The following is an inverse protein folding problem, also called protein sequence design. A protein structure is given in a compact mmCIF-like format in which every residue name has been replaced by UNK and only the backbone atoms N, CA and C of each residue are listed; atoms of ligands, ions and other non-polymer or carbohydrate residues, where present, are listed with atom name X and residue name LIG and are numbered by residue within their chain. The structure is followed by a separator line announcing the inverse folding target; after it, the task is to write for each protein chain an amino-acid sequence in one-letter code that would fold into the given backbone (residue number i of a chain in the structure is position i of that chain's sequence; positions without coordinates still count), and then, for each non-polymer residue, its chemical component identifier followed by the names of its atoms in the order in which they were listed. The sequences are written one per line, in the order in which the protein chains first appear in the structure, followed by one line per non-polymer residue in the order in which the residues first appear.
data_IF_222112508860
#
_entry.id   IF_222112508860
#
_cell.length_a   1.000
_cell.length_b   1.000
_cell.length_c   1.000
_cell.angle_alpha   90.00
_cell.angle_beta   90.00
_cell.angle_gamma   90.00
#
_symmetry.space_group_name_H-M   'P 1'
#
loop_
_entity.id
_entity.type
_entity.pdbx_description
1 polymer ?
#
# COMPACT_ATOMS: atom_id res chain seq x y z
N UNK A 1 -2.99 16.08 -7.35
CA UNK A 1 -3.97 14.40 -7.58
C UNK A 1 -5.13 14.29 -7.47
N UNK A 2 -5.70 15.01 -8.20
CA UNK A 2 -7.41 15.20 -8.33
C UNK A 2 -8.18 13.93 -7.83
N UNK A 3 -6.84 12.41 -8.38
CA UNK A 3 -8.06 11.06 -9.20
C UNK A 3 -7.98 10.92 -7.22
N UNK A 4 -6.94 10.70 -6.13
CA UNK A 4 -7.32 10.65 -5.20
C UNK A 4 -9.03 11.44 -4.79
N UNK A 5 -9.21 12.22 -4.66
CA UNK A 5 -10.62 13.04 -4.49
C UNK A 5 -11.92 12.20 -5.15
N UNK A 6 -11.60 11.33 -6.05
CA UNK A 6 -13.05 10.74 -6.86
C UNK A 6 -13.72 9.98 -6.29
N UNK A 7 -14.70 9.60 -6.49
CA UNK A 7 -15.95 8.81 -6.08
C UNK A 7 -15.43 7.19 -6.06
N UNK A 8 -15.05 6.94 -7.41
CA UNK A 8 -14.12 5.86 -7.58
C UNK A 8 -12.75 5.94 -7.93
N UNK A 9 -11.74 5.79 -7.53
CA UNK A 9 -10.32 6.08 -7.97
C UNK A 9 -10.00 4.84 -8.85
N UNK A 10 -10.81 4.26 -9.25
CA UNK A 10 -10.16 3.47 -10.87
C UNK A 10 -11.30 3.80 -12.22
N UNK A 11 -12.02 4.30 -12.18
CA UNK A 11 -12.68 5.29 -12.84
C UNK A 11 -12.23 6.41 -13.58
N UNK A 12 -10.80 6.33 -14.73
CA UNK A 12 -10.79 7.73 -15.21
C UNK A 12 -11.36 8.01 -16.40
N UNK A 13 -11.98 7.60 -16.89
CA UNK A 13 -13.43 7.86 -17.55
C UNK A 13 -14.48 8.73 -17.30
N UNK A 14 -14.31 9.29 -15.82
CA UNK A 14 -15.73 10.13 -15.62
C UNK A 14 -14.46 11.71 -15.12
N UNK A 15 -13.69 11.55 -15.98
CA UNK A 15 -13.08 13.05 -15.54
C UNK A 15 -12.32 13.18 -16.93
N UNK A 16 -12.11 14.84 -17.14
CA UNK A 16 -11.50 15.05 -18.32
C UNK A 16 -10.14 14.58 -18.18
N UNK A 17 -9.37 13.63 -18.21
CA UNK A 17 -8.07 13.46 -17.38
C UNK A 17 -7.23 14.23 -18.45
N UNK A 18 -7.25 14.48 -19.53
CA UNK A 18 -6.34 15.10 -20.63
C UNK A 18 -6.45 16.99 -20.32
N UNK A 19 -7.25 17.05 -19.91
CA UNK A 19 -7.72 18.63 -19.76
C UNK A 19 -7.06 18.93 -18.29
N UNK A 20 -7.31 17.92 -17.17
CA UNK A 20 -6.70 18.34 -16.10
C UNK A 20 -4.93 18.09 -15.87
N UNK A 21 -4.56 17.13 -16.87
CA UNK A 21 -3.36 17.39 -16.71
C UNK A 21 -2.41 18.28 -18.09
N UNK A 22 -3.69 19.44 -18.75
CA UNK A 22 -3.39 20.27 -19.33
C UNK A 22 -3.46 21.95 -18.19
N UNK A 23 -4.44 21.69 -17.77
CA UNK A 23 -4.83 22.45 -16.42
C UNK A 23 -3.37 22.60 -15.31
N UNK A 24 -3.01 21.35 -15.26
CA UNK A 24 -1.86 21.02 -14.02
C UNK A 24 -0.83 21.65 -14.75
N UNK A 25 -0.14 21.47 -15.72
CA UNK A 25 0.99 21.55 -16.68
C UNK A 25 1.09 23.35 -16.66
N UNK A 26 0.09 24.13 -17.34
CA UNK A 26 -0.30 25.66 -17.30
C UNK A 26 -0.45 26.51 -15.49
N UNK A 27 -0.67 25.39 -14.94
CA UNK A 27 -0.17 26.02 -13.40
C UNK A 27 1.11 25.92 -12.79
N UNK A 28 1.41 24.68 -13.46
CA UNK A 28 2.84 24.48 -12.77
C UNK A 28 4.50 24.87 -13.24
N UNK A 29 3.67 25.26 -14.49
CA UNK A 29 4.59 25.74 -15.54
C UNK A 29 4.08 26.79 -16.68
N UNK A 30 4.10 27.89 -16.20
CA UNK A 30 3.34 29.19 -16.49
C UNK A 30 4.17 29.66 -17.68
N UNK A 31 5.10 29.58 -17.74
CA UNK A 31 6.08 30.32 -18.79
C UNK A 31 6.39 29.21 -20.19
N UNK A 32 6.46 27.83 -19.61
CA UNK A 32 6.61 26.90 -21.01
C UNK A 32 5.28 26.07 -21.74
N UNK A 33 5.12 26.73 -22.98
CA UNK A 33 4.22 25.89 -23.96
C UNK A 33 4.80 24.18 -23.87
N UNK A 34 3.62 23.33 -23.53
CA UNK A 34 4.03 22.00 -23.77
C UNK A 34 4.18 21.71 -24.98
N UNK A 35 3.48 22.64 -26.38
CA UNK A 35 3.88 21.90 -27.54
C UNK A 35 3.09 21.33 -28.33
N UNK A 36 2.43 20.37 -27.26
CA UNK A 36 1.25 19.44 -27.83
C UNK A 36 0.01 19.28 -27.04
N UNK A 37 -0.83 18.67 -28.01
CA UNK A 37 -2.28 18.54 -27.13
C UNK A 37 -2.35 17.48 -26.36
N UNK A 38 -2.55 17.44 -24.72
CA UNK A 38 -2.44 15.70 -24.64
C UNK A 38 -3.24 15.51 -24.57
N UNK A 39 -3.37 14.20 -24.90
CA UNK A 39 -4.07 12.85 -25.34
C UNK A 39 -3.43 11.49 -25.01
N UNK A 40 -3.83 10.25 -25.06
CA UNK A 40 -3.43 8.97 -25.41
C UNK A 40 -2.93 8.75 -25.97
N UNK A 41 -1.74 8.07 -25.59
CA UNK A 41 -0.32 8.19 -26.47
C UNK A 41 0.70 9.45 -26.09
N UNK A 42 0.15 10.43 -25.81
CA UNK A 42 1.56 11.32 -25.53
C UNK A 42 1.97 11.31 -24.30
N UNK A 43 3.59 11.89 -24.05
CA UNK A 43 4.29 11.72 -23.44
C UNK A 43 3.48 12.07 -21.74
N UNK A 44 3.09 12.87 -21.30
CA UNK A 44 2.64 13.94 -20.52
C UNK A 44 1.35 12.81 -20.30
N UNK A 45 0.63 12.40 -20.83
CA UNK A 45 -0.61 11.33 -20.71
C UNK A 45 -0.31 10.13 -19.95
N UNK A 46 1.23 9.38 -20.84
CA UNK A 46 1.79 8.03 -20.42
C UNK A 46 2.21 7.86 -19.02
N UNK A 47 2.41 9.01 -18.82
CA UNK A 47 3.64 9.25 -17.41
C UNK A 47 2.80 9.53 -16.37
N UNK A 48 1.34 10.15 -16.67
CA UNK A 48 0.58 10.52 -15.93
C UNK A 48 -0.09 9.24 -15.27
N UNK A 49 -0.41 8.14 -16.46
CA UNK A 49 -1.19 7.03 -16.23
C UNK A 49 -0.34 6.02 -15.90
N UNK A 50 0.63 5.92 -15.90
CA UNK A 50 1.86 5.05 -15.14
C UNK A 50 2.14 5.37 -13.77
N UNK A 51 1.71 6.77 -13.38
CA UNK A 51 2.75 7.33 -11.82
C UNK A 51 1.11 6.75 -10.91
N UNK A 52 -0.18 6.82 -12.01
CA UNK A 52 -1.30 6.83 -11.29
C UNK A 52 -1.58 5.10 -10.99
N UNK A 53 -0.74 4.05 -12.01
CA UNK A 53 -1.00 2.48 -11.01
C UNK A 53 -0.20 2.38 -10.47
N UNK A 54 0.92 3.15 -10.62
CA UNK A 54 2.47 3.00 -9.71
C UNK A 54 1.20 3.27 -8.14
N UNK A 55 1.16 4.55 -8.00
CA UNK A 55 0.07 4.83 -6.85
C UNK A 55 -0.28 3.95 -6.27
N UNK A 56 -1.42 3.47 -7.09
CA UNK A 56 -2.28 2.22 -6.91
C UNK A 56 -1.93 0.93 -6.16
N UNK A 57 -0.49 0.77 -7.29
CA UNK A 57 0.13 -0.72 -6.78
C UNK A 57 0.50 -0.24 -5.48
N UNK A 58 1.30 0.31 -5.06
CA UNK A 58 1.86 1.21 -3.84
C UNK A 58 0.97 0.89 -2.57
N UNK A 59 -0.31 1.36 -2.75
CA UNK A 59 -1.09 1.46 -1.73
C UNK A 59 -1.38 -0.08 -1.61
N UNK A 60 -1.36 -0.56 -2.59
CA UNK A 60 -1.91 -2.43 -2.25
C UNK A 60 -0.94 -3.14 -1.16
N UNK A 61 0.20 -2.56 -1.91
CA UNK A 61 1.86 -3.23 -1.26
C UNK A 61 1.76 -2.77 0.25
N UNK A 62 1.61 -1.51 0.59
CA UNK A 62 1.60 -1.05 1.79
C UNK A 62 0.38 -1.62 2.83
N UNK A 63 -0.46 -1.74 2.03
CA UNK A 63 -1.78 -2.57 3.09
C UNK A 63 -1.13 -4.28 3.67
N UNK A 64 -0.60 -4.80 2.51
CA UNK A 64 0.08 -6.42 3.06
C UNK A 64 1.37 -6.02 4.40
N UNK A 65 1.63 -4.95 3.38
CA UNK A 65 3.00 -4.31 4.81
C UNK A 65 2.29 -4.32 6.03
N UNK A 66 1.08 -3.39 6.49
CA UNK A 66 0.45 -2.79 7.41
C UNK A 66 0.13 -4.63 8.10
N UNK A 67 -0.35 -5.35 7.29
CA UNK A 67 -1.54 -6.43 8.18
C UNK A 67 -0.01 -7.62 8.70
N UNK A 68 1.12 -7.52 7.96
CA UNK A 68 2.39 -8.10 8.36
C UNK A 68 2.79 -7.24 10.10
N UNK A 69 2.72 -5.75 10.20
CA UNK A 69 2.66 -5.04 10.90
C UNK A 69 2.02 -5.61 11.93
N UNK A 70 0.57 -5.55 11.71
CA UNK A 70 -0.84 -5.85 13.14
C UNK A 70 -0.03 -7.16 13.20
N UNK A 71 0.45 -8.15 13.08
CA UNK A 71 0.69 -9.00 13.37
C UNK A 71 1.91 -9.07 14.22
N UNK A 72 2.88 -8.76 13.81
CA UNK A 72 4.20 -8.55 15.05
C UNK A 72 3.50 -7.97 16.25
N UNK A 73 2.45 -6.72 16.08
CA UNK A 73 2.41 -5.98 17.44
C UNK A 73 1.55 -6.38 18.18
N UNK A 74 0.31 -7.70 17.80
CA UNK A 74 -0.01 -8.45 18.60
C UNK A 74 0.43 -9.45 18.71
N UNK A 75 1.75 -9.57 18.73
CA UNK A 75 2.84 -10.84 19.01
C UNK A 75 1.87 -12.54 18.25
N UNK A 76 1.21 -11.97 16.74
CA UNK A 76 0.63 -13.32 16.24
C UNK A 76 2.47 -13.73 15.04
N UNK A 77 2.71 -14.74 16.06
CA UNK A 77 3.97 -15.27 15.21
C UNK A 77 3.42 -16.70 14.50
N UNK A 78 2.28 -17.45 14.56
CA UNK A 78 2.04 -18.93 13.79
C UNK A 78 0.98 -18.47 13.21
N UNK A 79 1.44 -19.43 11.73
CA UNK A 79 0.27 -19.33 10.51
C UNK A 79 -0.93 -19.57 10.86
N UNK A 80 -0.86 -20.54 11.44
CA UNK A 80 -2.17 -20.85 12.03
C UNK A 80 -3.67 -19.53 12.23
N UNK A 81 -2.66 -19.20 13.41
CA UNK A 81 -3.24 -18.10 14.21
C UNK A 81 -3.48 -16.47 13.25
N UNK A 82 -2.38 -16.39 12.75
CA UNK A 82 -2.43 -15.44 11.09
C UNK A 82 -3.80 -15.91 10.23
N UNK A 83 -4.25 -17.36 10.30
CA UNK A 83 -4.91 -17.42 8.88
C UNK A 83 -6.60 -17.14 9.62
N UNK A 84 -6.25 -17.39 11.41
CA UNK A 84 -7.69 -17.33 12.12
C UNK A 84 -8.15 -15.86 11.83
N UNK A 85 -7.12 -14.94 12.52
CA UNK A 85 -7.02 -13.27 12.65
C UNK A 85 -7.55 -12.63 11.25
N UNK A 86 -7.15 -13.54 10.07
CA UNK A 86 -7.52 -12.89 8.92
C UNK A 86 -8.86 -13.22 8.66
N UNK A 87 -9.47 -14.36 8.80
CA UNK A 87 -10.77 -15.14 9.22
C UNK A 87 -11.81 -14.43 9.34
N UNK A 88 -11.47 -13.92 10.87
CA UNK A 88 -12.41 -13.20 11.40
C UNK A 88 -12.09 -11.39 11.09
N UNK A 89 -11.42 -10.82 10.63
CA UNK A 89 -10.67 -10.13 9.99
C UNK A 89 -12.30 -9.37 8.71
N UNK A 90 -12.30 -10.60 7.73
CA UNK A 90 -12.64 -10.70 6.84
C UNK A 90 -14.20 -11.15 7.06
N UNK A 91 -14.20 -11.28 8.22
CA UNK A 91 -15.66 -12.06 8.38
C UNK A 91 -17.25 -11.39 8.25
N UNK A 92 -18.33 -12.21 8.94
CA UNK A 92 -19.48 -11.46 8.74
C UNK A 92 -19.25 -9.68 9.67
N UNK A 93 -19.75 -9.05 9.13
CA UNK A 93 -20.05 -7.94 9.59
C UNK A 93 -18.56 -6.59 9.12
N UNK A 94 -17.59 -7.62 8.28
CA UNK A 94 -16.26 -6.74 7.70
C UNK A 94 -15.27 -6.17 8.89
N UNK A 95 -15.32 -6.95 9.96
CA UNK A 95 -14.37 -6.02 11.20
C UNK A 95 -13.28 -5.44 10.65
N UNK A 96 -12.46 -5.68 9.23
CA UNK A 96 -11.92 -4.69 8.71
C UNK A 96 -11.42 -3.80 8.60
N UNK A 97 -12.58 -3.06 8.51
CA UNK A 97 -13.16 -1.44 8.41
C UNK A 97 -13.49 -1.19 9.56
N UNK A 98 -12.66 -1.32 10.58
CA UNK A 98 -13.73 -0.66 12.11
C UNK A 98 -12.09 -0.17 12.62
N UNK A 99 -12.13 0.64 13.80
CA UNK A 99 -10.91 1.18 14.92
C UNK A 99 -10.87 -0.30 15.96
N UNK A 100 -12.10 -0.38 16.24
CA UNK A 100 -12.70 -0.88 17.38
C UNK A 100 -13.65 -1.83 16.93
N UNK A 101 -13.76 -2.91 17.40
CA UNK A 101 -14.95 -3.81 17.49
C UNK A 101 -14.66 -4.98 18.56
N UNK A 102 -16.15 -5.28 19.03
CA UNK A 102 -16.56 -5.97 20.35
C UNK A 102 -16.97 -6.84 19.88
N UNK A 103 -16.88 -8.02 20.33
CA UNK A 103 -17.38 -9.49 19.40
C UNK A 103 -17.92 -9.97 21.05
N UNK A 104 -19.78 -11.12 20.51
CA UNK A 104 -20.17 -11.65 21.79
C UNK A 104 -19.24 -13.13 22.36
N UNK A 105 -19.48 -13.59 23.26
CA UNK A 105 -18.64 -14.41 23.76
C UNK A 105 -18.61 -15.20 22.90
N UNK A 106 -19.29 -15.15 21.76
CA UNK A 106 -18.83 -16.53 21.00
C UNK A 106 -17.48 -16.39 19.78
N UNK A 107 -17.00 -15.35 20.10
CA UNK A 107 -16.00 -14.72 19.28
C UNK A 107 -16.49 -14.76 17.43
N UNK A 108 -17.66 -14.69 17.16
CA UNK A 108 -17.75 -14.67 15.51
C UNK A 108 -19.17 -13.90 14.99
N UNK A 109 -19.62 -13.54 16.60
CA UNK A 109 -21.12 -12.13 16.42
C UNK A 109 -20.66 -11.04 16.61
N UNK A 110 -20.55 -9.91 16.42
CA UNK A 110 -20.67 -8.42 16.16
C UNK A 110 -21.12 -7.85 16.80
N UNK A 111 -21.00 -7.60 18.31
CA UNK A 111 -21.90 -6.65 19.22
C UNK A 111 -21.63 -5.02 19.03
N UNK A 112 -20.48 -4.80 18.59
CA UNK A 112 -20.46 -3.11 18.23
C UNK A 112 -19.23 -2.68 17.54
N UNK A 113 -19.37 -1.98 16.80
CA UNK A 113 -18.52 -1.56 16.10
C UNK A 113 -18.55 0.03 15.74
N UNK A 114 -16.91 0.54 16.20
CA UNK A 114 -16.82 1.80 15.98
C UNK A 114 -15.49 2.13 15.50
N UNK A 115 -15.63 3.31 14.91
CA UNK A 115 -14.42 4.40 14.03
C UNK A 115 -14.33 3.50 12.86
N UNK A 116 -15.23 3.73 12.10
CA UNK A 116 -15.51 2.90 10.67
C UNK A 116 -14.72 3.67 9.72
N UNK A 117 -14.11 3.22 8.83
CA UNK A 117 -12.46 3.32 8.20
C UNK A 117 -11.46 3.84 9.22
N UNK A 118 -11.30 3.11 10.29
CA UNK A 118 -9.93 3.41 10.86
C UNK A 118 -9.06 2.35 12.15
N UNK A 119 -9.69 1.26 10.63
CA UNK A 119 -8.40 -0.10 11.16
C UNK A 119 -7.57 0.52 11.26
N UNK A 120 -6.38 -0.55 11.89
CA UNK A 120 -4.66 0.23 11.73
C UNK A 120 -4.31 -0.29 10.28
N UNK A 121 -5.19 -0.80 9.94
CA UNK A 121 -4.04 -1.50 8.19
C UNK A 121 -4.61 -0.58 7.13
N UNK A 122 -6.09 0.10 7.65
CA UNK A 122 -6.54 1.40 7.01
C UNK A 122 -5.72 2.81 6.62
N UNK A 123 -5.72 2.93 8.04
CA UNK A 123 -4.35 4.19 8.32
C UNK A 123 -3.35 4.21 8.24
N UNK A 124 -2.78 2.90 8.40
CA UNK A 124 -1.48 3.16 7.80
C UNK A 124 -1.51 3.47 5.93
N UNK A 125 -2.18 2.79 5.43
CA UNK A 125 -2.25 2.74 3.78
C UNK A 125 -2.73 4.17 3.33
N UNK A 126 -3.86 4.65 4.05
CA UNK A 126 -3.94 6.16 3.81
C UNK A 126 -2.75 7.16 4.37
N UNK A 127 -2.46 6.97 5.60
CA UNK A 127 -1.25 7.38 6.01
C UNK A 127 -0.03 8.14 4.97
N UNK A 128 0.50 6.79 4.60
CA UNK A 128 1.36 6.68 3.19
C UNK A 128 0.97 7.78 1.94
N UNK A 129 -0.44 7.52 2.10
CA UNK A 129 -0.90 8.55 0.94
C UNK A 129 -1.11 10.40 1.12
N UNK A 130 -1.14 10.43 2.49
CA UNK A 130 -1.06 12.09 3.45
C UNK A 130 0.29 12.26 3.10
N UNK A 131 1.03 11.48 3.56
CA UNK A 131 2.06 11.86 3.78
C UNK A 131 3.11 12.04 2.46
N UNK A 132 2.65 11.75 1.27
CA UNK A 132 3.27 11.55 -0.22
C UNK A 132 2.24 13.31 -0.56
N UNK A 133 1.14 13.75 -0.47
CA UNK A 133 0.18 14.83 -0.41
C UNK A 133 0.28 16.14 0.32
N UNK A 134 0.42 15.83 1.16
CA UNK A 134 0.70 16.79 2.31
C UNK A 134 2.43 17.75 2.17
N UNK A 135 3.01 16.78 1.41
CA UNK A 135 4.38 17.98 0.78
C UNK A 135 4.11 18.29 -0.13
N UNK A 136 2.96 18.38 -1.51
CA UNK A 136 2.60 18.90 -2.53
C UNK A 136 1.44 19.54 -2.44
N UNK A 137 0.25 19.55 -1.36
CA UNK A 137 -0.82 20.33 -1.70
C UNK A 137 -0.76 20.94 -0.02
N UNK A 138 -0.62 22.47 -0.18
CA UNK A 138 -0.70 22.75 0.96
C UNK A 138 -2.14 23.16 2.02
N UNK A 139 -2.99 23.23 0.75
CA UNK A 139 -4.39 23.00 1.34
C UNK A 139 -5.28 22.80 0.17
N UNK A 140 -5.81 21.12 0.63
CA UNK A 140 -7.04 20.06 -0.05
C UNK A 140 -8.01 20.70 -0.43
N UNK A 141 -8.52 21.12 -1.64
CA UNK A 141 -9.74 21.78 -1.86
C UNK A 141 -11.20 20.63 -1.26
N UNK A 142 -11.03 19.18 -1.43
CA UNK A 142 -11.70 18.28 -1.25
C UNK A 142 -11.26 16.86 -0.28
N UNK A 143 -12.13 16.47 0.00
CA UNK A 143 -11.44 15.07 0.78
C UNK A 143 -11.04 14.02 -0.17
N UNK A 144 -9.78 13.13 0.31
CA UNK A 144 -9.51 12.21 -0.52
C UNK A 144 -10.07 10.94 -0.51
N UNK A 145 -11.15 11.19 -1.21
CA UNK A 145 -12.28 9.72 -1.20
C UNK A 145 -11.56 8.61 -1.97
N UNK A 146 -11.43 9.07 -3.09
CA UNK A 146 -10.61 7.77 -3.47
C UNK A 146 -9.73 6.88 -3.06
N UNK A 147 -9.23 7.49 -2.13
CA UNK A 147 -8.24 7.51 -1.05
C UNK A 147 -8.05 6.49 -0.25
N UNK A 148 -9.61 6.92 0.27
CA UNK A 148 -9.66 6.11 1.39
C UNK A 148 -10.22 4.96 1.09
N UNK A 149 -11.20 4.87 -0.12
CA UNK A 149 -11.84 3.55 -0.91
C UNK A 149 -10.98 2.83 -1.40
N UNK A 150 -9.29 3.40 -1.79
CA UNK A 150 -8.08 2.62 -1.96
C UNK A 150 -7.69 1.40 -0.93
N UNK A 151 -7.67 2.89 -0.02
CA UNK A 151 -6.77 2.11 1.37
C UNK A 151 -8.02 1.33 1.65
N UNK A 152 -9.46 1.02 2.06
CA UNK A 152 -10.67 0.14 2.38
C UNK A 152 -10.30 -1.52 1.82
N UNK A 153 -9.99 -0.76 0.29
CA UNK A 153 -9.95 -1.84 -0.74
C UNK A 153 -8.36 -2.73 -0.78
N UNK A 154 -7.41 -2.08 -0.56
CA UNK A 154 -5.76 -2.73 -0.22
C UNK A 154 -5.98 -3.51 1.01
N UNK A 155 -7.26 -3.32 2.30
CA UNK A 155 -6.81 -3.47 3.29
C UNK A 155 -7.68 -5.44 3.01
N UNK A 156 -8.73 -4.87 3.04
CA UNK A 156 -9.62 -5.68 2.67
C UNK A 156 -8.70 -7.33 1.53
N UNK A 157 -7.99 -6.40 0.86
CA UNK A 157 -7.26 -7.99 0.12
C UNK A 157 -6.11 -8.42 0.54
N UNK A 158 -5.58 -7.40 1.35
CA UNK A 158 -4.44 -7.83 1.79
C UNK A 158 -5.47 -8.69 3.23
N UNK A 159 -6.14 -8.97 3.63
CA UNK A 159 -6.49 -9.81 4.82
C UNK A 159 -6.46 -10.81 3.68
N UNK A 160 -7.51 -10.54 2.81
CA UNK A 160 -8.10 -12.20 2.08
C UNK A 160 -6.72 -13.33 1.67
N UNK A 161 -5.59 -12.61 1.52
CA UNK A 161 -4.62 -13.59 0.93
C UNK A 161 -4.33 -14.13 2.45
N UNK A 162 -4.12 -13.79 3.43
CA UNK A 162 -4.07 -14.33 5.03
C UNK A 162 -4.62 -15.53 5.28
N UNK A 163 -6.09 -15.96 4.60
CA UNK A 163 -7.04 -16.61 4.85
C UNK A 163 -7.16 -18.26 5.13
N UNK A 164 -6.03 -18.65 3.82
CA UNK A 164 -5.91 -19.74 3.66
C UNK A 164 -5.04 -20.59 4.85
N UNK A 165 -3.81 -20.22 5.09
CA UNK A 165 -2.53 -20.24 5.88
C UNK A 165 -1.75 -19.53 6.21
N UNK A 166 -2.16 -18.40 6.71
CA UNK A 166 -1.43 -17.28 7.38
C UNK A 166 -0.33 -16.72 6.41
N UNK A 167 -0.20 -16.86 5.52
CA UNK A 167 1.37 -16.35 4.29
C UNK A 167 0.43 -15.48 3.45
N UNK A 168 0.94 -14.39 3.26
CA UNK A 168 1.13 -13.43 2.24
C UNK A 168 1.56 -13.56 1.31
N UNK A 169 1.19 -14.56 0.21
CA UNK A 169 2.02 -14.71 -1.09
C UNK A 169 1.30 -14.27 -2.32
N UNK A 170 1.16 -12.62 -2.98
CA UNK A 170 0.37 -12.24 -3.64
C UNK A 170 0.71 -13.03 -4.95
N UNK A 171 -0.51 -13.88 -5.63
CA UNK A 171 0.09 -14.30 -7.24
C UNK A 171 -0.63 -13.62 -8.24
N UNK A 172 -0.27 -13.55 -9.51
CA UNK A 172 -0.82 -12.61 -10.78
C UNK A 172 -2.29 -12.79 -10.75
N UNK A 173 -3.45 -13.24 -10.50
CA UNK A 173 -4.71 -13.38 -9.99
C UNK A 173 -5.52 -12.56 -8.93
N UNK A 174 -4.37 -12.47 -8.14
CA UNK A 174 -4.24 -11.61 -6.53
C UNK A 174 -4.14 -10.05 -7.36
N UNK A 175 -3.80 -9.42 -8.40
CA UNK A 175 -3.54 -8.58 -8.69
C UNK A 175 -4.49 -7.52 -8.30
N UNK A 176 -3.94 -6.07 -7.78
CA UNK A 176 -4.81 -5.40 -7.22
C UNK A 176 -5.60 -4.53 -7.93
N UNK A 177 -6.61 -4.86 -8.34
CA UNK A 177 -7.05 -3.92 -9.96
C UNK A 177 -8.51 -3.71 -9.30
N UNK A 178 -9.40 -3.10 -9.96
CA UNK A 178 -10.59 -3.00 -10.20
C UNK A 178 -11.72 -4.06 -10.89
N UNK A 179 -11.33 -4.93 -11.48
CA UNK A 179 -12.08 -6.37 -11.29
C UNK A 179 -11.96 -7.41 -9.87
N UNK A 180 -10.79 -6.25 -9.46
CA UNK A 180 -10.79 -7.83 -7.98
C UNK A 180 -11.45 -7.33 -7.18
N UNK A 181 -12.34 -5.79 -6.63
CA UNK A 181 -12.40 -4.92 -6.17
C UNK A 181 -14.09 -4.33 -6.02
N UNK A 182 -13.90 -4.64 -7.15
CA UNK A 182 -15.63 -4.62 -8.02
C UNK A 182 -16.56 -4.26 -7.09
N UNK A 183 -16.96 -5.60 -6.34
CA UNK A 183 -18.25 -5.58 -5.86
C UNK A 183 -18.15 -5.40 -4.90
N UNK A 184 -17.28 -4.60 -3.88
CA UNK A 184 -17.46 -3.46 -3.05
C UNK A 184 -16.89 -2.34 -2.88
N UNK A 185 -16.68 -1.76 -4.09
CA UNK A 185 -16.36 -0.31 -4.93
C UNK A 185 -17.20 -0.20 -4.25
N UNK A 186 -18.96 0.21 -4.37
CA UNK A 186 -20.35 0.48 -4.62
C UNK A 186 -20.57 0.48 -2.85
N UNK A 187 -20.06 -0.32 -2.31
CA UNK A 187 -20.40 -0.62 -0.89
C UNK A 187 -19.00 0.51 -0.23
N UNK A 188 -18.08 1.00 -0.15
CA UNK A 188 -17.05 1.83 -0.06
C UNK A 188 -17.38 2.98 -0.18
N UNK A 189 -17.94 3.36 -1.37
CA UNK A 189 -18.55 4.44 -2.06
C UNK A 189 -19.70 5.21 -1.31
N UNK A 190 -20.42 4.47 -1.55
CA UNK A 190 -22.03 4.74 -0.12
C UNK A 190 -21.34 4.94 1.01
N UNK A 191 -20.85 4.07 1.70
CA UNK A 191 -20.30 4.66 3.17
C UNK A 191 -19.57 5.92 3.15
N UNK A 192 -18.66 5.96 2.21
CA UNK A 192 -17.11 6.94 2.24
C UNK A 192 -18.33 8.39 1.81
N UNK A 193 -19.07 8.55 0.85
CA UNK A 193 -20.05 9.49 0.68
C UNK A 193 -20.82 9.89 2.31
N UNK A 194 -21.21 9.57 2.96
CA UNK A 194 -22.04 9.58 3.97
C UNK A 194 -21.32 10.01 5.35
N UNK A 195 -19.76 9.94 4.92
CA UNK A 195 -19.10 10.30 6.36
C UNK A 195 -18.95 11.96 6.21
N UNK A 196 -19.20 12.22 7.80
CA UNK A 196 -19.18 13.96 8.10
C UNK A 196 -18.10 14.67 8.19
N UNK A 197 -18.16 15.95 7.86
CA UNK A 197 -16.67 16.33 8.13
C UNK A 197 -15.73 16.22 9.07
N UNK A 198 -17.14 16.00 10.71
CA UNK A 198 -16.44 15.74 12.07
C UNK A 198 -15.76 14.53 11.41
N UNK A 199 -15.82 13.17 10.91
CA UNK A 199 -15.55 12.24 10.98
C UNK A 199 -14.30 12.19 9.39
N UNK A 200 -14.54 13.05 8.90
CA UNK A 200 -13.59 13.35 8.18
C UNK A 200 -12.04 13.58 8.63
N UNK A 201 -12.69 14.95 9.38
CA UNK A 201 -11.52 15.14 10.22
C UNK A 201 -10.80 14.10 11.41
N UNK A 202 -11.32 13.62 11.86
CA UNK A 202 -10.94 12.42 12.84
C UNK A 202 -10.13 11.47 12.06
N UNK A 203 -10.67 10.58 10.96
CA UNK A 203 -10.10 9.68 9.55
C UNK A 203 -8.59 10.08 9.43
N UNK A 204 -8.56 11.62 9.52
CA UNK A 204 -7.33 12.55 8.29
C UNK A 204 -6.04 12.28 9.55
N UNK A 205 -6.92 12.92 10.73
CA UNK A 205 -5.81 13.16 11.68
C UNK A 205 -5.19 12.04 12.13
N UNK A 206 -5.99 10.65 12.56
CA UNK A 206 -6.01 9.24 12.94
C UNK A 206 -4.76 9.21 12.41
N UNK A 207 -5.10 8.94 10.63
CA UNK A 207 -3.90 8.27 9.45
C UNK A 207 -2.89 8.70 10.10
N UNK A 208 -2.27 10.35 10.28
CA UNK A 208 -1.77 10.97 10.13
C UNK A 208 -0.47 10.71 11.46
N UNK A 209 -1.46 10.49 12.66
CA UNK A 209 -0.59 10.38 14.05
C UNK A 209 0.14 9.17 13.81
N UNK A 210 -0.87 7.87 13.03
CA UNK A 210 -0.73 6.88 12.78
C UNK A 210 1.09 6.67 12.08
N UNK A 211 0.94 7.30 11.46
CA UNK A 211 2.63 7.32 10.43
C UNK A 211 3.57 7.78 11.19
N UNK A 212 3.41 9.00 12.10
CA UNK A 212 4.32 9.73 13.11
C UNK A 212 4.72 8.94 14.41
N UNK A 213 3.71 8.13 14.74
CA UNK A 213 3.81 6.86 15.65
C UNK A 213 4.95 6.01 15.15
N UNK A 214 4.60 5.03 14.13
CA UNK A 214 4.92 4.26 13.01
C UNK A 214 6.30 4.96 12.58
N UNK A 215 6.88 6.14 12.47
CA UNK A 215 8.02 6.79 12.03
C UNK A 215 9.38 6.37 13.02
N UNK A 216 8.43 7.15 14.55
CA UNK A 216 8.86 7.03 15.89
C UNK A 216 9.60 5.41 16.43
N UNK A 217 8.54 4.66 15.89
CA UNK A 217 8.69 3.22 16.46
C UNK A 217 10.18 2.51 15.74
N UNK A 218 9.96 2.52 14.31
CA UNK A 218 11.36 2.49 13.66
C UNK A 218 12.69 3.31 13.87
N UNK A 219 12.38 3.92 14.64
CA UNK A 219 13.93 4.95 14.53
C UNK A 219 14.27 4.52 16.10
N UNK A 220 13.15 3.83 17.09
CA UNK A 220 13.56 3.52 18.23
C UNK A 220 14.36 2.10 18.34
N UNK A 221 13.48 1.53 17.07
CA UNK A 221 14.17 0.09 17.28
C UNK A 221 15.89 0.21 16.34
N UNK A 222 15.83 1.18 15.37
CA UNK A 222 17.28 1.52 14.62
C UNK A 222 18.11 2.02 15.84
N UNK A 223 17.84 2.99 16.70
CA UNK A 223 19.09 3.00 17.75
C UNK A 223 19.13 1.99 18.44
N UNK A 224 18.34 1.21 19.13
CA UNK A 224 18.26 -0.12 19.95
C UNK A 224 19.31 -1.27 19.63
N UNK A 225 19.22 -1.13 17.93
CA UNK A 225 20.57 -2.02 17.53
C UNK A 225 21.71 -1.63 16.93
N UNK A 226 21.79 -0.56 17.63
CA UNK A 226 23.63 0.36 17.50
C UNK A 226 24.95 0.01 18.26
N UNK A 227 24.34 -0.49 19.56
CA UNK A 227 24.81 -0.65 21.35
C UNK A 227 25.29 -2.22 21.55
N UNK A 228 25.14 -3.44 20.46
CA UNK A 228 25.91 -4.32 20.69
C UNK A 228 26.34 -5.10 19.34
N UNK A 229 27.43 -4.83 18.52
CA UNK A 229 28.36 -6.26 18.11
C UNK A 229 29.46 -5.72 17.00
N UNK A 230 30.34 -5.31 17.61
CA UNK A 230 31.77 -5.44 17.27
C UNK A 230 31.83 -6.53 17.26
N UNK A 231 32.07 -7.90 16.33
CA UNK A 231 32.36 -9.10 15.87
C UNK A 231 32.04 -8.82 14.12
N UNK A 232 33.03 -8.54 12.95
CA UNK A 232 33.33 -9.82 12.12
C UNK A 232 34.72 -8.97 11.30
N UNK A 233 35.98 -8.93 12.21
CA UNK A 233 37.21 -8.48 11.65
C UNK A 233 37.20 -8.38 10.15
N UNK A 234 37.77 -7.66 9.33
CA UNK A 234 38.32 -7.90 8.17
C UNK A 234 39.47 -8.66 8.20
N UNK A 235 39.07 -9.88 7.39
CA UNK A 235 40.13 -10.94 6.44
C UNK A 235 39.50 -12.01 5.36
N UNK A 236 39.98 -11.91 3.92
CA UNK A 236 40.00 -12.74 3.25
C UNK A 236 38.70 -13.01 2.33
N UNK A 237 38.82 -11.79 1.43
CA UNK A 237 37.76 -11.70 0.23
C UNK A 237 39.12 -11.10 -0.93
N UNK A 238 40.34 -11.72 -0.99
CA UNK A 238 41.43 -11.77 -2.24
C UNK A 238 41.97 -13.24 -2.18
N UNK A 239 41.29 -14.19 -2.94
CA UNK A 239 42.27 -15.58 -3.50
C UNK A 239 41.16 -16.07 -4.01
N UNK A 240 39.81 -15.89 -4.96
CA UNK A 240 39.13 -16.46 -6.11
C UNK A 240 38.83 -15.84 -7.26
N UNK A 241 40.04 -15.21 -8.06
CA UNK A 241 40.02 -15.03 -9.26
C UNK A 241 41.63 -15.28 -9.92
N UNK A 242 42.19 -16.50 -9.32
CA UNK A 242 43.26 -16.68 -10.58
C UNK A 242 43.19 -18.09 -10.44
N UNK A 243 42.62 -19.11 -10.58
CA UNK A 243 42.55 -20.95 -10.28
C UNK A 243 41.75 -21.24 -11.37
N UNK A 244 41.28 -20.76 -12.79
CA UNK A 244 40.83 -21.78 -13.74
C UNK A 244 40.95 -21.52 -14.90
N UNK A 245 42.59 -20.92 -14.93
CA UNK A 245 42.59 -20.47 -16.56
C UNK A 245 44.33 -20.57 -16.83
N UNK A 246 44.84 -22.06 -16.63
CA UNK A 246 45.81 -22.41 -17.00
C UNK A 246 46.25 -24.03 -16.05
N UNK A 247 45.53 -24.90 -16.97
CA UNK A 247 46.20 -26.12 -17.20
C UNK A 247 46.03 -27.43 -17.77
N UNK A 248 45.30 -27.60 -19.18
CA UNK A 248 44.93 -28.52 -19.27
C UNK A 248 45.39 -28.36 -20.77
N UNK A 249 46.15 -28.50 -21.84
CA UNK A 249 46.45 -29.02 -23.24
C UNK A 249 47.95 -29.44 -22.88
N UNK A 250 47.99 -31.06 -22.89
CA UNK A 250 48.85 -31.75 -23.89
C UNK A 250 48.71 -33.82 -23.42
N UNK A 251 48.63 -34.49 -23.72
CA UNK A 251 48.31 -35.09 -25.53
C UNK A 251 48.14 -36.82 -25.00
N UNK A 252 47.54 -36.69 -26.32
CA UNK A 252 48.17 -38.51 -26.90
C UNK A 252 46.95 -38.58 -28.00
N UNK A 253 47.83 -38.72 -29.46
CA UNK A 253 47.27 -39.44 -30.20
C UNK A 253 47.71 -40.52 -30.43
N UNK A 254 46.81 -41.19 -31.41
CA UNK A 254 47.35 -42.52 -32.38
C UNK A 254 47.04 -43.81 -31.37
N UNK A 255 46.01 -44.89 -31.58
CA UNK A 255 46.00 -45.88 -32.55
C UNK A 255 44.74 -46.68 -32.59
N UNK A 256 44.28 -47.03 -34.11
CA UNK A 256 43.06 -48.14 -35.12
C UNK A 256 41.84 -47.36 -34.26
#
# INVERSE_FOLDING_TARGET
MSQARLANPWELQVINFPGELTRLWDETFPDTELGYLVEAGTPLFELSTQRLYTWRSTVGTNAIAAVQRFWENEGISDPLDRAECAKIAIGPGKPYLFGEVEFMPDLRTIARRVNRFESPVILDALGEHLRIIDRVVKKPVAYPRGALMLAAAAAERAWKLAVADGKIVPERKDAFSEKSVGPNIKIFGNAIAQLTDAKWAQILSNARAFIVFKDAKSRSLAIDIDDDDDLYSDEEYYMKANKTSMSTIEDDADSL
#
